data_IF_836399217591
#
_entry.id   IF_836399217591
#
_cell.length_a   1.000
_cell.length_b   1.000
_cell.length_c   1.000
_cell.angle_alpha   90.00
_cell.angle_beta   90.00
_cell.angle_gamma   90.00
#
_symmetry.space_group_name_H-M   'P 1'
#
loop_
_entity.id
_entity.type
_entity.pdbx_description
1 polymer ?
#
# COMPACT_ATOMS: atom_id res chain seq x y z
N UNK A 1 -5.87 -7.38 -4.74
CA UNK A 1 -6.29 -5.96 -4.42
C UNK A 1 -7.89 -6.19 -3.66
N UNK A 2 -7.98 -4.99 -3.24
CA UNK A 2 -9.66 -4.79 -2.76
C UNK A 2 -9.95 -3.99 -3.39
N UNK A 3 -11.63 -2.96 -3.33
CA UNK A 3 -11.99 -2.03 -3.69
C UNK A 3 -11.16 -0.97 -2.91
N UNK A 4 -11.12 -0.77 -1.65
CA UNK A 4 -10.53 0.02 -1.08
C UNK A 4 -8.89 0.19 -1.36
N UNK A 5 -8.67 -0.62 -1.52
CA UNK A 5 -6.84 0.00 -1.94
C UNK A 5 -6.04 -1.63 -2.00
N UNK A 6 -4.88 -1.44 -1.25
CA UNK A 6 -3.70 -2.60 -1.29
C UNK A 6 -3.18 -2.73 0.07
N UNK A 7 -3.14 -3.57 0.88
CA UNK A 7 -2.83 -4.31 2.25
C UNK A 7 -1.33 -3.95 1.94
N UNK A 8 -0.83 -3.58 2.39
CA UNK A 8 1.22 -3.80 2.47
C UNK A 8 1.47 -4.81 4.53
N UNK A 9 1.92 -5.66 4.45
CA UNK A 9 2.90 -6.03 5.57
C UNK A 9 3.84 -5.78 5.56
N UNK A 10 4.25 -4.61 6.72
CA UNK A 10 5.79 -4.12 7.03
C UNK A 10 6.34 -4.84 7.97
N UNK A 11 5.75 -5.32 9.11
CA UNK A 11 6.21 -6.72 9.74
C UNK A 11 5.24 -7.43 10.43
N UNK A 12 5.18 -8.95 11.11
CA UNK A 12 4.66 -9.86 11.65
C UNK A 12 3.17 -8.90 12.14
N UNK A 13 3.31 -7.87 13.04
CA UNK A 13 1.85 -6.80 13.74
C UNK A 13 1.98 -6.20 13.03
N UNK A 14 1.92 -5.39 11.87
CA UNK A 14 2.16 -3.79 11.80
C UNK A 14 1.46 -4.20 9.92
N UNK A 15 0.35 -3.81 9.84
CA UNK A 15 -0.21 -3.62 8.08
C UNK A 15 -0.41 -2.21 8.23
N UNK A 16 -0.29 -2.05 7.13
CA UNK A 16 -0.50 -0.50 6.32
C UNK A 16 -1.46 -0.80 5.17
N UNK A 17 -2.09 -0.25 5.24
CA UNK A 17 -3.28 0.41 3.77
C UNK A 17 -2.69 1.39 2.92
N UNK A 18 -2.67 1.49 1.69
CA UNK A 18 -1.96 2.31 0.60
C UNK A 18 -3.54 2.57 -0.29
N UNK A 19 -4.48 3.76 -0.45
CA UNK A 19 -5.56 4.24 -0.66
C UNK A 19 -5.46 4.02 -2.21
N UNK A 20 -6.54 3.21 -3.08
CA UNK A 20 -6.91 3.48 -4.35
C UNK A 20 -5.88 4.51 -4.98
N UNK A 21 -6.38 5.94 -4.60
CA UNK A 21 -6.03 7.39 -5.40
C UNK A 21 -4.53 7.59 -5.03
N UNK A 22 -3.46 6.86 -4.34
CA UNK A 22 -2.39 6.88 -3.01
C UNK A 22 -1.64 5.85 -4.65
N UNK A 23 -1.76 5.21 -5.28
CA UNK A 23 -1.98 4.20 -6.16
C UNK A 23 -0.98 4.83 -7.57
N UNK A 24 -1.53 6.07 -8.09
CA UNK A 24 -1.20 6.84 -9.32
C UNK A 24 -0.73 5.88 -10.46
N UNK A 25 -1.76 4.99 -10.48
CA UNK A 25 -2.00 4.09 -11.22
C UNK A 25 -3.10 4.06 -12.30
N UNK A 26 -2.98 4.18 -13.79
CA UNK A 26 -3.67 4.26 -14.98
C UNK A 26 -5.02 3.80 -15.08
N UNK A 27 -4.91 2.46 -14.96
CA UNK A 27 -6.00 1.66 -14.87
C UNK A 27 -5.66 0.38 -13.36
N UNK A 28 -6.99 0.26 -13.15
CA UNK A 28 -7.14 -0.72 -11.80
C UNK A 28 -6.78 -2.25 -12.41
N UNK A 29 -6.62 -2.49 -13.88
CA UNK A 29 -5.70 -3.45 -14.17
C UNK A 29 -4.19 -3.44 -14.21
N UNK A 30 -3.79 -2.59 -14.64
CA UNK A 30 -2.05 -2.04 -14.38
C UNK A 30 -2.02 -2.38 -13.00
N UNK A 31 -2.78 -1.95 -11.99
CA UNK A 31 -2.50 -1.46 -10.58
C UNK A 31 -2.85 -3.39 -9.90
N UNK A 32 -3.76 -3.85 -10.53
CA UNK A 32 -3.72 -5.91 -9.83
C UNK A 32 -2.47 -5.98 -10.18
N UNK A 33 -1.90 -6.08 -11.41
CA UNK A 33 -0.72 -6.64 -11.99
C UNK A 33 0.23 -6.57 -10.91
N UNK A 34 0.57 -5.02 -11.25
CA UNK A 34 1.66 -4.34 -9.91
C UNK A 34 1.40 -4.62 -8.75
N UNK A 35 0.38 -5.00 -7.88
CA UNK A 35 0.24 -5.06 -6.59
C UNK A 35 -0.30 -6.25 -6.50
N UNK A 36 0.40 -7.39 -6.74
CA UNK A 36 0.38 -8.87 -6.58
C UNK A 36 0.67 -9.22 -5.27
N UNK A 37 -0.07 -10.53 -4.45
CA UNK A 37 0.15 -10.84 -3.14
C UNK A 37 1.68 -11.56 -3.52
N UNK A 38 2.75 -11.07 -2.37
CA UNK A 38 4.00 -11.34 -2.43
C UNK A 38 5.20 -10.60 -3.07
N UNK A 39 4.89 -9.53 -3.82
CA UNK A 39 6.20 -8.65 -4.45
C UNK A 39 5.92 -7.75 -3.02
N UNK A 40 7.60 -7.11 -3.22
CA UNK A 40 7.79 -6.21 -2.49
C UNK A 40 7.53 -4.86 -3.29
N UNK A 41 7.19 -3.69 -2.02
CA UNK A 41 6.94 -2.29 -2.86
C UNK A 41 7.42 -1.39 -2.12
N UNK A 42 8.03 -0.19 -3.05
CA UNK A 42 8.84 1.03 -1.46
C UNK A 42 7.69 2.02 -1.64
N UNK A 43 7.18 2.00 0.04
CA UNK A 43 6.35 2.54 0.31
C UNK A 43 6.86 4.25 1.59
N UNK A 44 6.89 5.23 1.52
CA UNK A 44 6.67 6.51 2.07
C UNK A 44 5.34 5.90 3.38
N UNK A 45 6.57 6.02 4.35
CA UNK A 45 4.94 6.44 5.16
C UNK A 45 4.67 8.23 5.85
N UNK A 46 3.30 7.96 5.49
CA UNK A 46 2.90 9.17 5.77
C UNK A 46 1.97 9.58 6.98
N UNK A 47 1.51 9.23 7.83
CA UNK A 47 1.13 9.26 9.00
C UNK A 47 0.92 7.93 9.93
N UNK A 48 1.49 7.95 11.42
CA UNK A 48 0.66 7.13 12.35
C UNK A 48 0.41 7.44 13.06
N UNK A 49 -0.89 6.41 13.02
CA UNK A 49 -2.13 6.47 14.53
C UNK A 49 -1.44 5.09 15.26
N UNK A 50 -1.04 6.03 16.39
CA UNK A 50 -0.80 4.95 17.58
C UNK A 50 -2.03 4.82 18.17
N UNK A 51 -2.94 4.80 18.64
CA UNK A 51 -4.22 5.01 19.29
C UNK A 51 -5.07 3.96 18.73
N UNK A 52 -5.57 4.24 17.23
CA UNK A 52 -5.75 2.96 16.09
C UNK A 52 -4.98 2.05 15.94
N UNK A 53 -3.54 2.26 16.05
CA UNK A 53 -2.90 1.22 15.51
C UNK A 53 -3.02 0.82 14.05
N UNK A 54 -2.50 2.27 13.21
CA UNK A 54 -2.42 2.56 11.98
C UNK A 54 -1.59 2.70 11.26
N UNK A 55 -1.14 2.76 10.69
CA UNK A 55 -0.29 3.70 9.47
C UNK A 55 -0.77 3.47 8.02
N UNK A 56 -0.73 4.96 7.87
CA UNK A 56 -1.03 5.74 6.67
C UNK A 56 0.17 5.73 5.50
N UNK A 57 0.32 4.68 4.39
CA UNK A 57 1.40 4.97 3.70
C UNK A 57 0.88 5.28 2.06
N UNK A 58 1.80 6.04 1.25
CA UNK A 58 1.70 6.46 0.12
C UNK A 58 2.60 5.48 -0.55
N UNK A 59 2.34 5.40 -2.27
CA UNK A 59 3.93 4.50 -3.16
C UNK A 59 5.00 5.67 -3.08
N UNK A 60 6.33 4.90 -3.05
CA UNK A 60 7.22 6.12 -3.44
C UNK A 60 8.16 5.24 -4.51
N UNK A 61 7.05 5.69 -5.91
CA UNK A 61 7.95 5.55 -7.18
C UNK A 61 8.71 4.41 -7.29
N UNK A 62 8.55 2.89 -7.01
CA UNK A 62 9.32 1.92 -7.42
C UNK A 62 8.96 1.04 -6.79
N UNK A 63 8.79 -0.14 -7.46
CA UNK A 63 8.59 -1.53 -7.69
C UNK A 63 10.01 -1.83 -7.34
N UNK A 64 10.26 -2.96 -6.40
CA UNK A 64 11.46 -3.56 -6.08
C UNK A 64 11.32 -5.10 -6.61
#
# INVERSE_FOLDING_TARGET
MTPFGVFVRISDCVEGLIALEALQVESEADASQAFEAGRQVRVRLVAVDLVQRRIRLALSGGLV
#
